data_IF_341766024933
#
_entry.id   IF_341766024933
#
_cell.length_a   1.000
_cell.length_b   1.000
_cell.length_c   1.000
_cell.angle_alpha   90.00
_cell.angle_beta   90.00
_cell.angle_gamma   90.00
#
_symmetry.space_group_name_H-M   'P 1'
#
loop_
_entity.id
_entity.type
_entity.pdbx_description
1 polymer ?
#
# COMPACT_ATOMS: atom_id res chain seq x y z
N UNK A 1 8.55 19.94 -3.82
CA UNK A 1 8.23 21.38 -2.70
C UNK A 1 7.94 20.61 -1.82
N UNK A 2 8.75 20.39 -0.46
CA UNK A 2 8.44 19.53 0.63
C UNK A 2 7.23 20.70 1.47
N UNK A 3 6.24 19.82 1.67
CA UNK A 3 4.76 20.06 2.12
C UNK A 3 5.22 20.04 3.69
N UNK A 4 5.48 21.61 3.79
CA UNK A 4 5.66 21.39 4.84
C UNK A 4 4.30 21.51 5.60
N UNK A 5 4.18 20.61 6.86
CA UNK A 5 2.79 20.49 7.36
C UNK A 5 2.68 21.39 8.53
N UNK A 6 1.29 22.05 8.21
CA UNK A 6 1.74 23.27 9.25
C UNK A 6 1.76 22.96 10.51
N UNK A 7 2.29 23.82 11.30
CA UNK A 7 2.54 23.61 12.69
C UNK A 7 0.78 23.58 13.20
N UNK A 8 0.67 22.64 13.94
CA UNK A 8 -0.25 21.79 14.58
C UNK A 8 -0.64 23.19 15.61
N UNK A 9 -1.84 23.57 15.59
CA UNK A 9 -2.53 24.55 16.80
C UNK A 9 -3.28 23.91 18.01
N UNK A 10 -2.41 23.29 19.13
CA UNK A 10 -2.97 22.54 19.77
C UNK A 10 -2.97 23.10 21.08
N UNK A 11 -3.73 22.42 21.91
CA UNK A 11 -4.41 22.89 23.20
C UNK A 11 -2.99 22.44 24.33
N UNK A 12 -2.90 22.67 25.39
CA UNK A 12 -1.97 22.23 26.28
C UNK A 12 -1.81 20.55 26.55
N UNK A 13 -3.08 20.13 26.26
CA UNK A 13 -3.22 18.89 26.75
C UNK A 13 -3.26 18.26 25.65
N UNK A 14 -3.79 18.60 24.44
CA UNK A 14 -3.41 17.86 23.42
C UNK A 14 -2.27 18.22 22.82
N UNK A 15 -1.33 18.86 23.12
CA UNK A 15 0.18 18.70 22.70
C UNK A 15 0.71 18.01 24.16
N UNK A 16 0.82 17.62 25.41
CA UNK A 16 1.67 16.55 26.28
C UNK A 16 1.01 15.35 25.68
N UNK A 17 -0.87 15.23 25.05
CA UNK A 17 -0.57 13.90 25.05
C UNK A 17 -0.16 13.48 23.36
N UNK A 18 -0.52 14.02 21.89
CA UNK A 18 0.93 14.26 20.73
C UNK A 18 1.83 13.74 21.07
N UNK A 19 2.65 14.40 21.98
CA UNK A 19 4.24 14.50 22.41
C UNK A 19 4.36 13.20 23.42
N UNK A 20 3.73 12.62 23.70
CA UNK A 20 3.64 11.06 24.47
C UNK A 20 3.94 10.62 23.65
N UNK A 21 2.57 10.47 22.41
CA UNK A 21 1.91 9.13 21.86
C UNK A 21 2.73 9.56 20.22
N UNK A 22 3.80 10.31 20.43
CA UNK A 22 4.83 10.36 18.74
C UNK A 22 5.65 9.26 18.62
N UNK A 23 5.75 8.51 17.68
CA UNK A 23 6.53 6.97 17.68
C UNK A 23 8.08 7.77 17.07
N UNK A 24 8.13 9.13 17.22
CA UNK A 24 9.66 9.48 16.28
C UNK A 24 10.35 9.43 18.12
N UNK A 25 9.94 9.53 19.08
CA UNK A 25 10.64 8.99 20.24
C UNK A 25 11.12 7.37 20.41
N UNK A 26 10.67 6.65 19.64
CA UNK A 26 10.86 5.15 19.79
C UNK A 26 11.57 4.52 19.05
N UNK A 27 12.34 5.42 17.40
CA UNK A 27 13.49 4.95 16.86
C UNK A 27 12.91 4.48 15.42
N UNK A 28 14.08 3.36 14.87
CA UNK A 28 13.84 3.32 13.36
C UNK A 28 12.96 3.26 12.77
N UNK A 29 12.03 2.72 13.06
CA UNK A 29 10.55 2.51 12.42
C UNK A 29 9.30 3.57 12.56
N UNK A 30 10.13 5.00 12.98
CA UNK A 30 8.95 5.70 13.40
C UNK A 30 7.72 6.00 12.06
N UNK A 31 8.11 5.80 11.03
CA UNK A 31 7.40 6.27 10.00
C UNK A 31 6.01 5.19 9.82
N UNK A 32 6.35 3.72 10.48
CA UNK A 32 5.70 2.80 9.56
C UNK A 32 4.37 2.83 11.44
N UNK A 33 5.10 3.29 12.28
CA UNK A 33 4.18 3.38 13.41
C UNK A 33 3.34 4.89 13.60
N UNK A 34 3.75 5.84 12.55
CA UNK A 34 3.09 6.71 12.53
C UNK A 34 1.82 6.25 11.50
N UNK A 35 1.93 5.52 10.28
CA UNK A 35 0.79 5.02 9.84
C UNK A 35 -0.10 4.12 10.12
N UNK A 36 0.27 3.04 11.42
CA UNK A 36 -0.09 2.68 12.05
C UNK A 36 -1.13 3.09 13.76
N UNK A 37 -0.89 4.32 13.68
CA UNK A 37 -0.95 4.80 14.74
C UNK A 37 -2.64 5.16 14.63
N UNK A 38 -3.48 5.21 15.55
CA UNK A 38 -4.62 5.55 15.38
C UNK A 38 -5.17 6.92 15.76
N UNK A 39 -3.65 7.37 15.81
CA UNK A 39 -4.21 9.29 16.60
C UNK A 39 -4.72 10.21 15.25
N UNK A 40 -5.30 11.44 15.70
CA UNK A 40 -5.96 12.17 14.51
C UNK A 40 -4.87 12.21 13.18
N UNK A 41 -5.35 12.11 11.98
CA UNK A 41 -4.70 12.30 10.73
C UNK A 41 -3.54 13.56 11.01
N UNK A 42 -3.88 14.89 11.58
CA UNK A 42 -2.88 15.94 11.08
C UNK A 42 -1.70 15.68 12.06
N UNK A 43 -1.62 15.15 13.69
CA UNK A 43 -0.84 14.39 14.29
C UNK A 43 0.08 13.08 13.36
N UNK A 44 -0.61 12.22 13.06
CA UNK A 44 0.04 11.07 11.98
C UNK A 44 0.54 12.39 11.03
N UNK A 45 0.23 12.73 10.39
CA UNK A 45 1.02 13.43 9.30
C UNK A 45 2.13 14.08 9.34
N UNK A 46 2.14 14.84 10.71
CA UNK A 46 3.16 15.48 11.36
C UNK A 46 4.53 15.11 11.67
N UNK A 47 4.04 13.75 12.38
CA UNK A 47 4.73 12.82 12.96
C UNK A 47 5.64 12.52 11.52
N UNK A 48 4.71 11.95 10.93
CA UNK A 48 5.39 11.62 9.17
C UNK A 48 6.42 11.92 8.49
N UNK A 49 5.78 13.50 8.13
CA UNK A 49 7.09 14.57 7.79
C UNK A 49 7.83 14.62 8.71
N UNK A 50 8.08 14.71 9.84
CA UNK A 50 8.95 14.73 10.96
C UNK A 50 9.67 13.84 10.98
N UNK A 51 9.40 12.03 10.71
CA UNK A 51 10.20 11.21 10.26
C UNK A 51 11.30 11.19 8.74
N UNK A 52 10.80 11.60 7.74
CA UNK A 52 10.85 11.52 6.44
C UNK A 52 12.32 12.79 5.93
N UNK A 53 12.00 13.71 7.32
CA UNK A 53 12.89 15.11 7.81
C UNK A 53 14.00 14.60 8.18
N UNK A 54 14.01 13.27 9.43
CA UNK A 54 14.95 12.74 9.92
C UNK A 54 15.62 11.89 8.35
N UNK A 55 15.44 11.78 7.63
CA UNK A 55 15.71 10.62 6.92
C UNK A 55 15.32 9.35 7.01
N UNK A 56 13.92 9.15 7.54
CA UNK A 56 13.49 7.92 7.27
C UNK A 56 12.71 7.36 5.54
N UNK A 57 13.59 5.99 5.26
CA UNK A 57 13.20 6.20 3.66
C UNK A 57 11.72 5.47 3.24
N UNK A 58 11.09 6.19 3.22
CA UNK A 58 9.32 6.42 2.92
C UNK A 58 9.37 5.05 2.12
N UNK A 59 10.23 4.36 1.75
CA UNK A 59 10.09 2.70 1.36
C UNK A 59 10.61 1.97 2.10
N UNK A 60 11.21 2.13 3.17
CA UNK A 60 11.74 1.07 4.09
C UNK A 60 10.96 -0.15 4.45
N UNK A 61 11.77 -1.45 4.52
CA UNK A 61 10.47 -2.38 4.97
C UNK A 61 10.77 -3.12 6.15
N UNK A 62 10.34 -3.08 7.27
CA UNK A 62 9.85 -2.57 8.32
C UNK A 62 10.28 -4.19 8.64
N UNK A 63 11.72 -5.04 9.35
CA UNK A 63 11.82 -5.91 9.53
C UNK A 63 12.08 -6.79 10.53
N UNK A 64 11.54 -6.16 11.19
CA UNK A 64 11.68 -6.23 13.07
C UNK A 64 9.97 -7.34 13.34
N UNK A 65 9.22 -7.13 12.44
CA UNK A 65 7.72 -7.66 12.76
C UNK A 65 7.45 -9.35 11.90
N UNK A 66 6.91 -10.06 12.38
CA UNK A 66 6.03 -11.58 12.03
C UNK A 66 6.08 -10.73 10.30
N UNK A 67 5.19 -9.86 10.20
CA UNK A 67 4.93 -9.63 8.83
C UNK A 67 5.98 -8.24 8.50
N UNK A 68 6.73 -8.25 7.85
CA UNK A 68 7.69 -7.26 7.29
C UNK A 68 6.66 -6.10 6.21
N UNK A 69 6.60 -5.05 6.56
CA UNK A 69 5.81 -4.25 5.51
C UNK A 69 6.20 -3.25 5.39
N UNK A 70 6.12 -2.35 4.83
CA UNK A 70 6.62 -1.14 4.04
C UNK A 70 5.69 0.21 4.68
N UNK A 71 5.78 1.54 4.99
CA UNK A 71 4.91 2.38 5.70
C UNK A 71 3.41 2.44 4.54
N UNK A 72 3.78 2.00 3.59
CA UNK A 72 2.49 2.38 2.34
C UNK A 72 1.43 0.89 2.85
N UNK A 73 1.94 -0.21 3.19
CA UNK A 73 1.25 -1.12 3.87
C UNK A 73 0.50 -1.11 4.76
N UNK A 74 1.45 -0.42 5.56
CA UNK A 74 1.01 -0.05 7.07
C UNK A 74 -0.14 0.73 7.11
N UNK A 75 0.14 1.74 6.24
CA UNK A 75 -1.20 2.80 5.72
C UNK A 75 -2.59 2.06 5.75
N UNK A 76 -2.87 1.30 4.86
CA UNK A 76 -3.80 0.61 4.45
C UNK A 76 -4.23 -0.84 5.52
N UNK A 77 -3.24 -1.02 6.87
CA UNK A 77 -3.57 -2.27 7.53
C UNK A 77 -4.68 -1.40 8.60
N UNK A 78 -4.99 -0.64 8.59
CA UNK A 78 -5.77 0.15 10.07
C UNK A 78 -6.02 1.17 9.96
N UNK A 79 -7.49 1.50 8.78
CA UNK A 79 -7.60 2.23 8.28
C UNK A 79 -8.77 3.17 9.71
N UNK A 80 -8.62 2.98 11.02
CA UNK A 80 -9.74 3.36 12.00
C UNK A 80 -10.74 2.33 12.63
N UNK A 81 -11.02 2.83 13.97
CA UNK A 81 -11.78 1.56 14.64
C UNK A 81 -13.10 2.14 14.02
N UNK A 82 -13.81 0.53 13.89
CA UNK A 82 -14.92 0.25 13.10
C UNK A 82 -16.26 0.91 14.72
N UNK A 83 -15.85 0.91 15.67
CA UNK A 83 -16.72 1.87 16.52
C UNK A 83 -16.99 3.18 16.84
N UNK A 84 -16.50 4.05 16.10
CA UNK A 84 -17.04 5.69 15.84
C UNK A 84 -16.29 6.21 16.87
N UNK A 85 -15.67 5.99 17.63
CA UNK A 85 -14.57 6.63 19.33
C UNK A 85 -13.74 7.19 18.84
N UNK A 86 -12.93 6.99 17.77
CA UNK A 86 -11.57 7.37 17.06
C UNK A 86 -11.87 7.44 15.83
N UNK A 87 -11.92 8.89 15.32
CA UNK A 87 -11.30 9.02 14.05
C UNK A 87 -12.41 8.47 12.96
N UNK A 88 -12.66 9.41 11.77
CA UNK A 88 -13.33 8.98 10.39
C UNK A 88 -12.36 7.93 9.56
N UNK A 89 -12.55 6.86 9.16
CA UNK A 89 -11.48 6.44 8.48
C UNK A 89 -10.85 6.37 7.05
N UNK A 90 -11.72 7.37 6.39
CA UNK A 90 -11.19 7.79 5.11
C UNK A 90 -10.31 8.74 5.76
N UNK A 91 -9.93 9.17 6.68
CA UNK A 91 -8.59 10.29 7.26
C UNK A 91 -7.59 9.48 6.81
N UNK A 92 -7.83 8.13 6.96
CA UNK A 92 -6.35 7.69 6.65
C UNK A 92 -5.97 7.28 4.81
N UNK A 93 -6.93 8.12 3.90
CA UNK A 93 -6.76 8.06 2.93
C UNK A 93 -5.52 9.35 2.85
N UNK A 94 -5.49 10.52 3.81
CA UNK A 94 -4.55 10.91 3.46
C UNK A 94 -3.12 11.00 4.13
N UNK A 95 -2.98 9.68 4.34
CA UNK A 95 -1.59 8.93 4.60
C UNK A 95 -1.08 8.46 3.34
N UNK A 96 -2.16 7.52 2.79
CA UNK A 96 -1.91 7.09 1.31
C UNK A 96 -1.36 8.20 0.52
N UNK A 97 -1.99 9.02 0.69
CA UNK A 97 -1.93 10.69 -0.65
C UNK A 97 -0.32 11.05 -0.03
N UNK A 98 -0.24 11.13 1.51
CA UNK A 98 0.86 11.82 1.76
C UNK A 98 1.96 10.93 1.31
N UNK A 99 1.86 10.00 1.91
CA UNK A 99 3.47 8.54 1.02
C UNK A 99 3.53 8.64 -0.15
N UNK A 100 2.84 8.77 -0.96
CA UNK A 100 2.63 8.87 -2.49
C UNK A 100 2.98 10.14 -2.91
N UNK A 101 2.35 11.05 -2.50
CA UNK A 101 3.33 12.34 -2.35
C UNK A 101 4.99 12.54 -2.57
N UNK A 102 5.19 11.73 -1.39
CA UNK A 102 6.87 11.52 -0.97
C UNK A 102 7.25 10.60 -1.54
N UNK A 103 7.11 9.65 -2.61
CA UNK A 103 7.62 9.11 -3.41
C UNK A 103 7.61 7.59 -2.67
N UNK A 104 6.59 7.02 -1.88
CA UNK A 104 6.40 5.73 -1.51
C UNK A 104 5.77 4.86 -3.02
N UNK A 105 6.80 3.73 -3.57
CA UNK A 105 6.38 2.99 -4.58
C UNK A 105 5.31 1.83 -3.78
N UNK A 106 4.19 2.16 -4.94
CA UNK A 106 3.25 0.90 -4.60
C UNK A 106 3.50 -0.81 -4.81
N UNK A 107 4.09 -0.46 -5.91
CA UNK A 107 4.92 -1.85 -6.75
C UNK A 107 5.58 -2.65 -5.72
N UNK A 108 6.76 -2.48 -4.90
CA UNK A 108 7.22 -2.36 -3.90
C UNK A 108 6.25 -3.26 -3.02
N UNK A 109 6.46 -5.20 -2.59
CA UNK A 109 6.44 -5.96 -2.34
C UNK A 109 6.69 -5.94 -0.63
N UNK A 110 5.57 -6.38 -0.31
CA UNK A 110 6.08 -6.79 1.55
C UNK A 110 7.07 -7.97 1.57
N UNK A 111 7.75 -8.11 2.52
CA UNK A 111 8.71 -8.81 2.56
C UNK A 111 8.34 -10.79 3.18
N UNK A 112 8.77 -11.57 2.77
CA UNK A 112 8.43 -12.94 3.30
C UNK A 112 8.62 -14.01 2.39
N UNK A 113 9.95 -14.97 3.03
CA UNK A 113 9.77 -16.34 2.45
C UNK A 113 9.68 -17.12 3.13
N UNK A 114 8.25 -17.54 3.81
CA UNK A 114 8.39 -18.03 5.17
C UNK A 114 6.90 -18.70 4.91
N UNK A 115 6.19 -17.98 4.48
CA UNK A 115 4.14 -18.44 4.45
C UNK A 115 3.69 -17.98 2.97
N UNK A 116 3.45 -19.12 2.09
CA UNK A 116 3.07 -19.49 1.12
C UNK A 116 1.59 -18.48 0.65
N UNK A 117 0.69 -18.22 1.53
CA UNK A 117 -0.48 -17.57 1.49
C UNK A 117 -0.68 -16.43 1.50
N UNK A 118 0.50 -15.07 1.67
CA UNK A 118 0.32 -14.18 1.44
C UNK A 118 1.85 -13.36 1.07
N UNK A 119 2.54 -14.19 0.03
CA UNK A 119 3.56 -13.94 -0.17
C UNK A 119 3.55 -13.03 -1.51
N UNK A 120 4.40 -12.32 -1.47
CA UNK A 120 4.21 -10.84 -2.70
C UNK A 120 3.51 -9.57 -3.05
N UNK A 121 2.69 -9.77 -2.14
CA UNK A 121 1.36 -8.86 -2.13
C UNK A 121 1.84 -7.23 -1.64
N UNK A 122 2.07 -6.63 -3.18
CA UNK A 122 2.01 -5.29 -3.10
C UNK A 122 0.75 -4.87 -2.33
N UNK A 123 1.26 -2.98 -1.43
CA UNK A 123 0.04 -2.69 -1.28
C UNK A 123 -1.53 -2.67 -1.72
N UNK A 124 -1.24 -2.55 -2.89
CA UNK A 124 -2.66 -2.57 -4.11
C UNK A 124 -3.04 -3.85 -4.23
N UNK A 125 -2.44 -5.45 -4.14
CA UNK A 125 -2.70 -6.38 -4.08
C UNK A 125 -3.90 -6.56 -3.13
N UNK A 126 -2.91 -6.42 -1.47
CA UNK A 126 -3.50 -6.12 -0.32
C UNK A 126 -4.82 -4.97 -0.28
N UNK A 127 -4.52 -4.02 -0.50
CA UNK A 127 -6.02 -3.53 -0.84
C UNK A 127 -7.20 -4.13 -1.35
N UNK A 128 -6.54 -4.95 -2.67
CA UNK A 128 -7.63 -5.46 -3.66
C UNK A 128 -8.18 -6.80 -2.91
N UNK A 129 -7.84 -7.68 -1.76
CA UNK A 129 -7.73 -8.63 -0.91
C UNK A 129 -8.81 -7.80 0.56
N UNK A 130 -8.53 -6.73 0.58
CA UNK A 130 -9.27 -6.70 2.10
C UNK A 130 -10.55 -5.64 1.76
N UNK A 131 -10.38 -4.96 0.32
CA UNK A 131 -11.76 -4.54 0.07
C UNK A 131 -13.02 -5.99 -0.59
N UNK A 132 -12.48 -6.81 -0.85
CA UNK A 132 -13.07 -7.81 -1.31
C UNK A 132 -13.79 -8.89 0.19
N UNK A 133 -12.64 -8.72 1.00
CA UNK A 133 -12.97 -9.65 2.10
C UNK A 133 -14.41 -8.80 2.97
N UNK A 134 -14.12 -7.09 2.79
CA UNK A 134 -14.91 -6.75 3.84
C UNK A 134 -16.56 -6.66 2.87
N UNK A 135 -16.13 -6.22 1.81
CA UNK A 135 -17.71 -6.45 0.63
C UNK A 135 -18.50 -7.68 0.98
N UNK A 136 -17.65 -9.08 1.03
CA UNK A 136 -18.45 -10.42 1.41
C UNK A 136 -18.98 -10.44 2.70
N UNK A 137 -18.52 -10.07 3.72
CA UNK A 137 -18.70 -9.70 4.82
C UNK A 137 -20.04 -8.82 5.14
N UNK A 138 -19.94 -8.13 4.06
CA UNK A 138 -20.97 -6.80 3.77
C UNK A 138 -21.41 -5.77 4.83
N UNK A 139 -19.63 -5.28 4.78
CA UNK A 139 -19.24 -3.69 5.57
C UNK A 139 -19.51 -3.26 4.53
N UNK A 140 -19.53 -1.69 4.70
CA UNK A 140 -19.37 -0.65 3.89
C UNK A 140 -18.30 -0.34 4.16
N UNK A 141 -17.35 -0.44 5.22
CA UNK A 141 -16.13 0.17 4.80
C UNK A 141 -15.19 -0.34 4.23
N UNK A 142 -14.92 -0.93 2.76
CA UNK A 142 -14.56 -1.74 1.57
C UNK A 142 -14.02 -0.93 0.97
N UNK A 143 -14.79 0.19 0.78
CA UNK A 143 -14.72 2.19 -0.31
C UNK A 143 -12.84 2.18 0.16
N UNK A 144 -13.05 2.43 1.38
CA UNK A 144 -11.51 3.04 1.74
C UNK A 144 -10.61 2.06 0.71
N UNK A 145 -10.40 0.80 1.09
CA UNK A 145 -9.19 -0.20 0.40
C UNK A 145 -9.51 0.39 -1.13
N UNK A 146 -10.76 0.15 -1.81
CA UNK A 146 -10.93 0.77 -3.54
C UNK A 146 -10.10 1.94 -3.08
N UNK A 147 -10.57 2.91 -2.85
CA UNK A 147 -10.15 4.59 -2.96
C UNK A 147 -8.26 4.32 -3.23
N UNK A 148 -7.73 3.87 -1.52
CA UNK A 148 -6.44 3.75 -1.65
C UNK A 148 -5.97 2.91 -3.27
N UNK A 149 -6.76 1.85 -3.06
CA UNK A 149 -5.83 1.13 -4.52
C UNK A 149 -5.91 2.13 -5.48
N UNK A 150 -7.14 2.51 -5.98
CA UNK A 150 -7.20 3.55 -7.19
C UNK A 150 -5.69 4.78 -7.28
N UNK A 151 -5.49 5.20 -5.95
CA UNK A 151 -4.56 6.20 -5.74
C UNK A 151 -3.38 5.40 -6.07
N UNK A 152 -2.97 4.50 -5.72
CA UNK A 152 -2.22 3.85 -6.19
C UNK A 152 -1.55 2.88 -6.94
N UNK A 153 -2.62 2.84 -7.95
CA UNK A 153 -2.64 2.47 -9.35
C UNK A 153 -2.16 3.48 -10.31
N UNK A 154 -2.96 4.89 -10.12
CA UNK A 154 -2.23 5.97 -10.30
C UNK A 154 -0.87 6.21 -10.32
N UNK A 155 -0.08 6.21 -9.10
CA UNK A 155 1.29 6.30 -9.01
C UNK A 155 2.06 5.40 -9.25
N UNK A 156 2.01 3.97 -9.80
CA UNK A 156 2.07 3.35 -10.18
C UNK A 156 2.35 3.15 -11.95
N UNK A 157 1.88 3.91 -12.54
CA UNK A 157 1.36 4.14 -14.02
C UNK A 157 1.79 5.70 -14.16
N UNK A 158 1.64 6.49 -12.87
CA UNK A 158 3.29 8.06 -13.44
C UNK A 158 4.49 7.39 -12.53
N UNK A 159 4.92 6.10 -12.12
CA UNK A 159 6.07 5.70 -12.15
C UNK A 159 6.82 5.34 -13.11
N UNK A 160 6.24 4.35 -13.94
CA UNK A 160 6.10 3.66 -14.80
C UNK A 160 6.67 4.67 -16.12
N UNK A 161 5.70 5.36 -16.32
CA UNK A 161 5.82 6.42 -17.36
C UNK A 161 6.75 7.17 -17.28
N UNK A 162 7.18 7.78 -15.96
CA UNK A 162 8.14 8.43 -15.59
C UNK A 162 9.57 7.37 -16.18
N UNK A 163 9.86 6.37 -15.65
CA UNK A 163 10.93 5.24 -16.05
C UNK A 163 11.09 4.97 -17.59
N UNK A 164 9.79 4.95 -18.18
CA UNK A 164 9.88 4.72 -19.36
C UNK A 164 10.60 5.82 -20.27
N UNK A 165 10.21 7.10 -20.11
CA UNK A 165 10.77 8.48 -20.49
C UNK A 165 12.37 8.62 -20.42
N UNK A 166 12.81 8.41 -19.27
CA UNK A 166 14.37 8.54 -18.66
C UNK A 166 14.59 7.21 -19.49
N UNK A 167 14.53 5.80 -19.52
CA UNK A 167 15.21 5.24 -20.11
C UNK A 167 15.53 4.98 -21.81
N UNK A 168 14.60 6.10 -22.75
CA UNK A 168 14.93 5.92 -23.65
C UNK A 168 14.39 5.20 -25.04
N UNK A 169 14.91 5.29 -26.18
CA UNK A 169 14.71 4.81 -27.27
C UNK A 169 14.88 2.62 -27.23
N UNK A 170 15.89 2.66 -26.65
CA UNK A 170 16.47 0.89 -26.51
C UNK A 170 15.96 0.47 -25.61
N UNK A 171 15.43 0.78 -24.10
CA UNK A 171 15.01 -0.09 -23.53
C UNK A 171 13.33 -0.12 -23.86
N UNK A 172 12.61 0.51 -24.97
CA UNK A 172 11.43 -0.16 -24.98
C UNK A 172 11.21 -1.05 -25.83
N UNK A 173 12.68 -1.62 -26.74
CA UNK A 173 12.66 -2.89 -27.81
C UNK A 173 13.34 -3.85 -26.72
N UNK A 174 14.07 -4.11 -25.94
CA UNK A 174 14.31 -5.07 -25.02
C UNK A 174 13.02 -5.21 -24.60
N UNK A 175 12.21 -4.20 -23.75
CA UNK A 175 10.96 -4.35 -22.47
C UNK A 175 10.03 -5.44 -23.61
N UNK A 176 9.86 -5.32 -24.90
CA UNK A 176 9.10 -5.71 -25.96
C UNK A 176 9.78 -7.55 -26.31
N UNK A 177 11.27 -7.68 -26.28
CA UNK A 177 11.43 -8.70 -26.30
C UNK A 177 11.14 -9.54 -25.11
N UNK A 178 11.20 -8.95 -23.91
CA UNK A 178 11.08 -9.78 -22.53
C UNK A 178 9.81 -10.17 -22.27
N UNK A 179 8.71 -9.02 -22.46
CA UNK A 179 7.01 -9.49 -22.21
C UNK A 179 7.18 -11.14 -23.36
N UNK A 180 7.77 -11.17 -24.56
CA UNK A 180 7.44 -12.27 -25.67
C UNK A 180 7.44 -13.44 -24.63
N UNK A 181 8.70 -13.50 -23.53
CA UNK A 181 9.53 -14.50 -23.02
C UNK A 181 9.05 -14.90 -21.72
N UNK A 182 7.85 -13.97 -21.12
CA UNK A 182 7.75 -14.68 -19.57
C UNK A 182 6.90 -15.70 -19.59
N UNK A 183 7.07 -16.77 -18.44
CA UNK A 183 6.19 -17.72 -18.46
C UNK A 183 4.96 -17.43 -17.20
N UNK A 184 3.80 -18.36 -18.16
CA UNK A 184 2.10 -18.22 -17.60
C UNK A 184 2.18 -17.88 -16.15
N UNK A 185 3.00 -18.37 -15.30
CA UNK A 185 2.53 -18.37 -13.81
C UNK A 185 2.70 -16.99 -13.10
N UNK A 186 3.50 -15.83 -13.93
CA UNK A 186 3.63 -14.62 -13.59
C UNK A 186 2.38 -13.69 -13.96
N UNK A 187 1.40 -14.37 -14.77
CA UNK A 187 -0.08 -13.75 -15.51
C UNK A 187 -1.34 -14.10 -14.57
N UNK A 188 -1.21 -14.76 -13.60
CA UNK A 188 -2.20 -15.61 -12.51
C UNK A 188 -2.54 -14.32 -11.64
N UNK A 189 -3.77 -13.94 -11.58
CA UNK A 189 -3.76 -12.80 -10.68
C UNK A 189 -3.97 -13.11 -9.29
N UNK A 190 -4.04 -11.80 -8.16
CA UNK A 190 -3.44 -12.25 -6.77
C UNK A 190 -4.30 -13.85 -6.33
N UNK A 191 -5.58 -13.50 -6.51
CA UNK A 191 -6.70 -14.55 -6.17
C UNK A 191 -6.20 -15.69 -6.36
N UNK A 192 -6.09 -16.05 -8.00
CA UNK A 192 -5.14 -17.34 -8.46
C UNK A 192 -3.81 -17.47 -7.87
N UNK A 193 -2.98 -16.62 -7.78
CA UNK A 193 -1.42 -16.84 -6.70
C UNK A 193 -2.07 -17.08 -5.17
N UNK A 194 -3.02 -16.75 -4.56
CA UNK A 194 -3.16 -17.27 -3.29
C UNK A 194 -4.18 -18.73 -2.70
N UNK A 195 -4.73 -18.85 -3.82
CA UNK A 195 -5.26 -20.02 -3.93
C UNK A 195 -6.77 -20.21 -3.10
N UNK A 196 -7.32 -19.12 -2.80
CA UNK A 196 -8.75 -18.40 -2.24
C UNK A 196 -9.53 -18.78 -3.26
N UNK A 197 -10.30 -19.56 -3.33
CA UNK A 197 -11.20 -20.25 -4.35
C UNK A 197 -11.98 -20.89 -3.62
N UNK A 198 -13.49 -20.02 -2.90
CA UNK A 198 -14.26 -20.49 -2.46
C UNK A 198 -15.75 -20.94 -3.64
N UNK A 199 -15.50 -21.83 -4.11
CA UNK A 199 -16.67 -22.24 -5.21
C UNK A 199 -16.51 -23.53 -5.08
N UNK A 200 -17.46 -24.52 -5.42
CA UNK A 200 -18.03 -25.75 -5.40
C UNK A 200 -17.82 -26.04 -7.05
N UNK A 201 -16.83 -25.81 -7.70
CA UNK A 201 -16.40 -26.47 -9.04
C UNK A 201 -14.91 -26.70 -9.23
N UNK A 202 -14.70 -27.86 -9.31
CA UNK A 202 -13.72 -28.34 -9.64
C UNK A 202 -12.79 -28.20 -10.92
N UNK A 203 -12.92 -27.34 -11.76
CA UNK A 203 -12.28 -27.02 -13.08
C UNK A 203 -12.76 -25.39 -13.44
N UNK A 204 -12.04 -24.40 -12.08
CA UNK A 204 -11.80 -23.27 -13.11
C UNK A 204 -10.48 -23.14 -13.98
N UNK A 205 -11.00 -22.28 -15.15
CA UNK A 205 -9.81 -22.37 -15.88
C UNK A 205 -8.87 -20.97 -15.79
N UNK A 206 -7.49 -20.97 -15.86
CA UNK A 206 -7.07 -19.41 -15.78
C UNK A 206 -7.95 -18.37 -16.91
N UNK A 207 -8.33 -18.59 -17.68
CA UNK A 207 -9.38 -18.05 -18.80
C UNK A 207 -10.38 -17.79 -18.14
N UNK A 208 -10.86 -17.72 -17.78
CA UNK A 208 -12.29 -17.58 -17.05
C UNK A 208 -12.63 -17.05 -15.52
N UNK A 209 -11.23 -16.51 -15.09
CA UNK A 209 -11.11 -15.73 -14.01
C UNK A 209 -11.97 -13.85 -14.40
N UNK A 210 -12.84 -13.71 -13.96
CA UNK A 210 -12.94 -12.53 -14.20
C UNK A 210 -12.13 -11.12 -13.45
N UNK A 211 -11.41 -11.56 -12.55
CA UNK A 211 -10.26 -10.69 -11.88
C UNK A 211 -8.68 -11.14 -12.90
N UNK A 212 -8.60 -12.00 -13.38
CA UNK A 212 -7.29 -11.90 -14.34
C UNK A 212 -7.71 -11.68 -14.98
N UNK A 213 -8.97 -11.05 -16.32
CA UNK A 213 -9.17 -9.88 -16.35
C UNK A 213 -8.95 -8.85 -16.62
N UNK A 214 -8.99 -8.70 -14.98
CA UNK A 214 -9.26 -7.54 -14.46
C UNK A 214 -7.55 -6.94 -14.43
N UNK A 215 -6.81 -7.70 -13.83
CA UNK A 215 -5.23 -7.32 -13.40
C UNK A 215 -4.35 -7.30 -14.94
N UNK A 216 -5.35 -8.36 -15.84
CA UNK A 216 -4.12 -8.01 -17.28
C UNK A 216 -4.73 -6.87 -17.51
N UNK A 217 -5.60 -6.03 -17.37
CA UNK A 217 -5.43 -4.71 -17.77
C UNK A 217 -4.19 -3.83 -16.71
N UNK A 218 -3.92 -4.28 -15.89
CA UNK A 218 -2.77 -3.46 -14.81
C UNK A 218 -1.68 -3.97 -14.50
N UNK A 219 -1.20 -5.12 -15.39
CA UNK A 219 -0.23 -6.19 -15.28
C UNK A 219 1.28 -5.21 -14.92
N UNK A 220 1.29 -5.21 -13.71
CA UNK A 220 2.87 -4.16 -13.32
C UNK A 220 3.81 -5.43 -13.19
N UNK A 221 3.32 -7.07 -13.56
CA UNK A 221 4.24 -7.79 -12.71
C UNK A 221 5.26 -8.36 -13.89
N UNK A 222 5.92 -7.42 -14.83
CA UNK A 222 6.64 -7.42 -15.75
C UNK A 222 7.91 -6.47 -15.31
N UNK A 223 8.13 -5.93 -14.71
CA UNK A 223 9.37 -4.98 -14.49
C UNK A 223 10.34 -5.36 -13.29
N UNK A 224 10.27 -6.59 -12.51
CA UNK A 224 10.81 -6.37 -11.93
C UNK A 224 11.42 -7.86 -11.48
#
# INVERSE_FOLDING_TARGET
>A
MSAIVEKLKLTEEEQKRYDRDNPNKHGRYALHEACLAIEPIAWRLNWASEAIARGCDVNELNDRISRPLRPLHEAIENPGSRTGKFHDRFESLDMVRFLLAHGADPRLRAGRADTPRYRWLTPMDEALCEARRSREAGYSDYRFWEEAREMMIEAAKKLTAKEEAERGLFSRMFAYLYSAMSKDWAMACVFCRLGNFDHKETTHTRSDCEYCKEEKKFSWNHLF
#
